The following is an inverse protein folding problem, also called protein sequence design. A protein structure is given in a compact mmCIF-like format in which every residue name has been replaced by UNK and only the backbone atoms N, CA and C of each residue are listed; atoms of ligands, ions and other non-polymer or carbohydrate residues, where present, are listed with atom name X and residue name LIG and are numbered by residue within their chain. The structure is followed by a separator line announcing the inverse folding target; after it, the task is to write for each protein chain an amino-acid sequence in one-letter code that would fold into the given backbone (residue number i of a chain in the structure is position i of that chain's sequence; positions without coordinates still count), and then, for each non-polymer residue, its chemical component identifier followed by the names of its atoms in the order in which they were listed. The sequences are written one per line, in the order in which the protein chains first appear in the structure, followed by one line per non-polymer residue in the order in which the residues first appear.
data_IF_606842798825
#
_entry.id   IF_606842798825
#
_cell.length_a   1.000
_cell.length_b   1.000
_cell.length_c   1.000
_cell.angle_alpha   90.00
_cell.angle_beta   90.00
_cell.angle_gamma   90.00
#
_symmetry.space_group_name_H-M   'P 1'
#
loop_
_entity.id
_entity.type
_entity.pdbx_description
1 polymer ?
#
# COMPACT_ATOMS: atom_id res chain seq x y z
N UNK A 1 -7.66 -7.66 1.78
CA UNK A 1 -7.28 -6.59 2.61
C UNK A 1 -6.30 -5.51 1.87
N UNK A 2 -5.31 -5.68 0.55
CA UNK A 2 -5.16 -4.79 0.02
C UNK A 2 -6.22 -3.95 -1.10
N UNK A 3 -6.88 -4.58 -1.34
CA UNK A 3 -8.25 -3.90 -2.40
C UNK A 3 -8.03 -2.36 -1.65
N UNK A 4 -8.32 -1.80 -0.80
CA UNK A 4 -8.71 -0.61 -0.51
C UNK A 4 -7.11 0.68 -1.53
N UNK A 5 -6.21 0.19 -0.73
CA UNK A 5 -5.27 0.85 -1.77
C UNK A 5 -5.02 0.84 -2.91
N UNK A 6 -5.09 -0.16 -3.99
CA UNK A 6 -5.45 -0.54 -5.26
C UNK A 6 -6.56 0.64 -5.69
N UNK A 7 -7.55 0.62 -5.30
CA UNK A 7 -8.65 1.50 -5.38
C UNK A 7 -8.63 2.48 -5.61
N UNK A 8 -7.88 3.27 -4.64
CA UNK A 8 -7.17 4.61 -4.31
C UNK A 8 -5.76 4.98 -5.24
N UNK A 9 -5.43 4.27 -5.87
CA UNK A 9 -4.20 4.64 -6.54
C UNK A 9 -4.90 4.36 -8.01
N UNK A 10 -5.85 3.57 -8.29
CA UNK A 10 -5.87 3.61 -10.00
C UNK A 10 -7.70 4.65 -10.42
N UNK A 11 -8.19 5.29 -9.11
CA UNK A 11 -9.08 6.47 -9.02
C UNK A 11 -8.79 7.02 -10.02
N UNK A 12 -8.06 8.11 -9.89
CA UNK A 12 -7.58 9.21 -10.41
C UNK A 12 -7.80 9.49 -11.98
N UNK A 13 -7.04 8.03 -12.36
CA UNK A 13 -7.25 7.05 -13.72
C UNK A 13 -9.04 7.07 -14.41
N UNK A 14 -9.36 6.28 -13.27
CA UNK A 14 -10.85 6.01 -14.08
C UNK A 14 -11.34 7.28 -13.86
N UNK A 15 -11.12 8.23 -13.23
CA UNK A 15 -11.87 9.59 -13.19
C UNK A 15 -11.45 10.60 -14.33
N UNK A 16 -10.06 10.41 -15.12
CA UNK A 16 -9.59 10.86 -16.05
C UNK A 16 -10.67 9.63 -17.59
N UNK A 17 -10.51 8.69 -17.65
CA UNK A 17 -11.62 7.94 -18.90
C UNK A 17 -12.73 8.20 -18.52
N UNK A 18 -13.10 8.22 -17.51
CA UNK A 18 -14.80 8.35 -17.18
C UNK A 18 -15.31 9.42 -17.52
N UNK A 19 -14.46 10.87 -17.54
CA UNK A 19 -14.66 12.31 -17.96
C UNK A 19 -13.85 12.40 -19.38
N UNK A 20 -13.31 11.87 -19.72
CA UNK A 20 -12.64 11.85 -21.57
C UNK A 20 -13.93 11.31 -22.07
N UNK A 21 -14.26 9.83 -21.58
CA UNK A 21 -15.28 9.45 -22.41
C UNK A 21 -17.31 9.90 -22.61
N UNK A 22 -17.11 10.51 -21.49
CA UNK A 22 -18.52 10.99 -20.75
C UNK A 22 -18.61 12.32 -22.20
N UNK A 23 -17.49 13.52 -22.19
CA UNK A 23 -17.80 14.65 -22.87
C UNK A 23 -17.36 14.18 -24.65
N UNK A 24 -16.45 13.15 -25.08
CA UNK A 24 -16.40 12.24 -26.45
C UNK A 24 -17.82 12.15 -26.75
N UNK A 25 -18.56 11.31 -25.98
CA UNK A 25 -20.06 10.70 -26.20
C UNK A 25 -21.01 12.27 -26.41
N UNK A 26 -20.76 13.30 -25.37
CA UNK A 26 -21.31 14.51 -25.66
C UNK A 26 -21.15 15.38 -27.20
N UNK A 27 -19.77 15.30 -27.49
CA UNK A 27 -19.10 15.30 -28.64
C UNK A 27 -19.58 14.52 -30.14
N UNK A 28 -19.98 13.51 -29.69
CA UNK A 28 -20.31 12.83 -31.51
C UNK A 28 -21.39 12.69 -31.30
N UNK A 29 -22.24 12.51 -30.47
CA UNK A 29 -23.99 13.22 -30.46
C UNK A 29 -24.16 14.35 -30.97
N UNK A 30 -23.06 15.66 -31.00
CA UNK A 30 -22.83 16.88 -31.02
C UNK A 30 -24.11 17.63 -30.26
N UNK A 31 -23.97 17.17 -28.93
CA UNK A 31 -24.82 17.66 -27.59
C UNK A 31 -24.18 18.73 -27.15
N UNK A 32 -22.47 19.14 -27.09
CA UNK A 32 -21.68 20.03 -26.76
C UNK A 32 -21.96 21.26 -27.45
N UNK A 33 -22.36 20.91 -28.95
CA UNK A 33 -22.64 22.32 -29.94
C UNK A 33 -24.07 22.98 -29.77
N UNK A 34 -24.80 22.33 -29.54
CA UNK A 34 -26.16 22.59 -29.03
C UNK A 34 -26.38 23.07 -27.73
N UNK A 35 -25.64 22.80 -26.90
CA UNK A 35 -25.43 23.24 -25.64
C UNK A 35 -24.96 25.03 -25.47
N UNK A 36 -23.60 24.97 -26.65
CA UNK A 36 -23.13 26.43 -26.54
C UNK A 36 -24.38 27.14 -27.99
N UNK A 37 -24.82 26.50 -28.17
CA UNK A 37 -26.12 27.44 -29.42
C UNK A 37 -27.13 27.61 -28.41
N UNK A 38 -27.52 27.05 -27.77
CA UNK A 38 -28.46 27.80 -26.29
C UNK A 38 -28.21 28.90 -25.60
N UNK A 39 -26.76 28.74 -25.95
CA UNK A 39 -26.20 30.01 -25.10
C UNK A 39 -25.66 29.76 -23.49
N UNK A 40 -25.75 28.46 -23.33
CA UNK A 40 -25.16 28.03 -22.25
C UNK A 40 -23.17 28.00 -21.73
N UNK A 41 -23.07 28.91 -20.74
CA UNK A 41 -21.54 29.32 -20.16
C UNK A 41 -20.72 28.31 -20.34
N UNK A 42 -19.53 28.40 -20.51
CA UNK A 42 -18.76 26.86 -20.03
C UNK A 42 -18.28 26.63 -19.14
N UNK A 43 -19.15 27.47 -17.78
CA UNK A 43 -18.96 27.17 -16.21
C UNK A 43 -20.25 26.14 -16.36
N UNK A 44 -21.40 26.39 -17.03
CA UNK A 44 -22.64 25.66 -17.00
C UNK A 44 -22.08 24.32 -17.50
N UNK A 45 -21.42 23.91 -18.39
CA UNK A 45 -21.21 22.69 -19.02
C UNK A 45 -20.00 22.13 -17.34
N UNK A 46 -19.33 22.92 -17.26
CA UNK A 46 -18.36 22.04 -16.63
C UNK A 46 -18.78 22.02 -14.99
N UNK A 47 -19.41 22.58 -14.77
CA UNK A 47 -19.59 22.70 -12.91
C UNK A 47 -20.72 21.36 -12.85
N UNK A 48 -21.20 20.21 -13.65
CA UNK A 48 -21.89 19.47 -13.21
C UNK A 48 -20.30 18.18 -13.17
N UNK A 49 -19.46 17.93 -13.92
CA UNK A 49 -18.70 17.27 -14.09
C UNK A 49 -18.03 17.37 -13.10
N UNK A 50 -17.29 18.72 -12.24
CA UNK A 50 -16.83 19.00 -11.38
C UNK A 50 -17.29 18.23 -10.26
N UNK A 51 -18.64 18.47 -10.16
CA UNK A 51 -19.31 17.67 -8.80
C UNK A 51 -19.35 15.90 -8.70
N UNK A 52 -18.89 15.65 -9.61
CA UNK A 52 -19.13 14.22 -10.25
C UNK A 52 -17.44 13.96 -9.77
N UNK A 53 -16.58 14.82 -9.97
CA UNK A 53 -15.17 14.75 -9.83
C UNK A 53 -15.07 14.73 -8.21
N UNK A 54 -16.10 15.89 -7.68
CA UNK A 54 -15.84 16.14 -6.35
C UNK A 54 -16.33 14.98 -5.38
N UNK A 55 -17.22 13.96 -5.84
CA UNK A 55 -17.80 12.58 -4.70
C UNK A 55 -16.43 11.83 -4.85
N UNK A 56 -15.98 11.38 -6.22
CA UNK A 56 -14.96 10.88 -6.51
C UNK A 56 -13.53 11.01 -5.04
N UNK A 57 -13.52 12.39 -5.21
CA UNK A 57 -12.22 12.81 -4.29
C UNK A 57 -12.78 12.67 -2.68
N UNK A 58 -13.87 12.91 -2.60
CA UNK A 58 -14.60 12.49 -1.14
C UNK A 58 -14.42 11.05 -0.94
N UNK A 59 -15.10 10.04 -2.06
CA UNK A 59 -14.96 8.76 -1.83
C UNK A 59 -12.84 8.04 -1.27
N UNK A 60 -12.26 9.10 -2.19
CA UNK A 60 -10.89 8.70 -2.30
C UNK A 60 -10.09 8.59 -0.75
N UNK A 61 -10.66 9.98 -0.38
CA UNK A 61 -10.23 10.66 0.66
C UNK A 61 -10.81 9.45 2.14
N UNK A 62 -11.98 8.94 1.82
CA UNK A 62 -12.53 8.46 2.98
C UNK A 62 -12.09 6.93 2.82
N UNK A 63 -11.42 6.56 1.86
CA UNK A 63 -10.87 4.99 1.65
C UNK A 63 -9.42 5.35 2.10
N UNK A 64 -8.87 6.55 2.04
CA UNK A 64 -7.53 6.69 2.61
C UNK A 64 -7.28 6.93 4.08
N UNK A 65 -8.49 7.58 4.49
CA UNK A 65 -8.26 8.24 6.02
C UNK A 65 -9.06 6.76 7.00
N UNK A 66 -9.72 6.37 6.36
CA UNK A 66 -10.54 5.21 7.26
C UNK A 66 -10.88 3.61 6.64
N UNK A 67 -10.64 3.67 5.49
CA UNK A 67 -11.11 1.87 5.14
C UNK A 67 -9.43 1.33 5.15
N UNK A 68 -8.82 2.14 4.39
CA UNK A 68 -7.14 1.57 4.23
C UNK A 68 -6.20 1.03 5.39
N UNK A 69 -6.07 1.95 6.61
CA UNK A 69 -6.28 1.61 7.59
C UNK A 69 -6.01 0.93 8.62
N UNK A 70 -7.66 0.60 8.49
CA UNK A 70 -8.52 -0.59 9.29
C UNK A 70 -8.28 -1.85 8.34
N UNK A 71 -8.11 -2.01 7.24
CA UNK A 71 -7.97 -3.74 6.58
C UNK A 71 -6.49 -3.68 6.37
N UNK A 72 -5.36 -2.32 6.43
CA UNK A 72 -4.09 -3.43 7.11
C UNK A 72 -3.54 -3.45 7.94
N UNK A 73 -4.24 -2.85 9.48
CA UNK A 73 -3.97 -3.27 10.88
C UNK A 73 -4.98 -4.65 11.06
N UNK A 74 -5.89 -4.94 10.30
CA UNK A 74 -6.32 -5.99 10.72
C UNK A 74 -5.89 -7.27 9.72
N UNK A 75 -5.56 -6.80 8.56
CA UNK A 75 -4.10 -7.93 7.84
C UNK A 75 -3.05 -8.10 9.21
N UNK A 76 -2.17 -6.94 9.27
CA UNK A 76 -1.01 -7.10 10.16
C UNK A 76 -1.40 -8.23 11.55
N UNK A 77 -2.83 -7.62 12.06
CA UNK A 77 -3.55 -8.78 13.23
C UNK A 77 -3.21 -9.80 13.62
N UNK A 78 -3.87 -9.95 11.96
CA UNK A 78 -4.29 -11.62 11.29
C UNK A 78 -2.81 -12.20 11.57
N UNK A 79 -1.92 -11.51 10.50
CA UNK A 79 -0.58 -12.37 10.28
C UNK A 79 0.07 -12.67 12.03
N UNK A 80 0.10 -11.37 12.69
CA UNK A 80 0.41 -11.93 14.43
C UNK A 80 -0.30 -12.89 14.99
N UNK A 81 -1.65 -12.64 14.51
CA UNK A 81 -2.13 -14.03 15.19
C UNK A 81 -1.84 -15.33 14.81
N UNK A 82 -1.75 -15.30 13.30
CA UNK A 82 -1.42 -16.93 12.91
C UNK A 82 0.04 -17.02 13.33
N UNK A 83 1.12 -16.19 13.58
CA UNK A 83 2.57 -16.48 13.31
C UNK A 83 2.49 -17.40 15.05
N UNK A 84 1.91 -17.15 16.12
CA UNK A 84 1.53 -17.88 16.92
C UNK A 84 1.45 -19.47 16.52
N UNK A 85 0.51 -19.90 15.42
CA UNK A 85 0.13 -20.94 14.99
C UNK A 85 1.53 -21.73 14.19
N UNK A 86 2.12 -20.49 13.92
CA UNK A 86 2.95 -21.03 12.10
C UNK A 86 3.94 -21.83 12.91
N UNK A 87 4.28 -21.75 14.22
CA UNK A 87 5.30 -22.50 14.61
C UNK A 87 5.12 -24.32 14.09
N UNK A 88 3.90 -24.77 13.83
CA UNK A 88 3.74 -26.35 13.30
C UNK A 88 3.49 -26.54 12.16
N UNK A 89 4.22 -24.57 10.99
CA UNK A 89 4.24 -24.65 9.49
C UNK A 89 5.47 -24.74 9.04
N UNK A 90 6.65 -24.25 10.26
CA UNK A 90 7.70 -24.26 9.91
C UNK A 90 8.34 -25.59 9.42
N UNK A 91 7.90 -26.48 9.92
CA UNK A 91 8.65 -27.39 9.96
C UNK A 91 8.61 -28.64 8.92
N UNK A 92 8.79 -28.82 8.04
CA UNK A 92 8.41 -29.78 6.42
C UNK A 92 8.83 -31.28 6.72
N UNK A 93 8.26 -32.04 6.97
CA UNK A 93 8.60 -33.59 7.41
C UNK A 93 9.31 -33.99 5.94
N UNK A 94 10.79 -34.59 6.23
CA UNK A 94 11.45 -34.95 5.90
C UNK A 94 12.75 -34.30 5.00
N UNK A 95 12.55 -33.03 5.66
CA UNK A 95 13.79 -32.04 5.99
C UNK A 95 14.26 -31.41 7.08
N UNK A 96 15.28 -31.01 6.81
CA UNK A 96 16.10 -30.29 8.23
C UNK A 96 15.97 -29.25 7.75
N UNK A 97 15.11 -28.54 8.57
CA UNK A 97 14.80 -27.17 8.27
C UNK A 97 15.67 -26.13 9.46
N UNK A 98 16.22 -24.93 9.03
CA UNK A 98 17.10 -24.23 10.27
C UNK A 98 16.16 -23.17 10.36
N UNK A 99 15.22 -23.01 11.32
CA UNK A 99 14.50 -21.93 11.46
C UNK A 99 15.20 -20.47 12.46
N UNK A 100 16.23 -20.60 12.77
CA UNK A 100 17.13 -19.72 13.56
C UNK A 100 18.25 -19.82 13.03
N UNK A 101 19.53 -19.11 13.42
CA UNK A 101 20.60 -19.37 13.21
C UNK A 101 21.25 -20.23 14.33
N UNK A 102 22.02 -21.37 13.93
CA UNK A 102 22.44 -22.40 14.50
C UNK A 102 21.09 -23.06 15.34
N UNK A 103 20.15 -23.31 14.90
CA UNK A 103 19.16 -24.31 15.54
C UNK A 103 18.48 -25.10 14.27
N UNK A 104 18.81 -26.44 14.18
CA UNK A 104 18.04 -26.93 13.20
C UNK A 104 17.02 -28.33 13.69
N UNK A 105 16.00 -28.06 13.28
CA UNK A 105 14.81 -29.05 13.45
C UNK A 105 14.26 -29.80 12.04
N UNK A 106 14.64 -31.41 12.35
CA UNK A 106 13.74 -32.36 11.65
C UNK A 106 12.90 -33.32 12.26
N UNK A 107 12.03 -33.41 11.38
CA UNK A 107 10.33 -34.33 11.72
C UNK A 107 10.59 -35.36 10.47
N UNK A 108 10.60 -36.85 10.54
CA UNK A 108 10.29 -37.47 9.92
C UNK A 108 8.61 -37.58 9.09
N UNK A 109 7.89 -37.56 10.29
CA UNK A 109 6.09 -37.40 9.30
C UNK A 109 5.89 -35.99 10.52
N UNK A 110 4.77 -35.51 9.79
CA UNK A 110 3.93 -34.69 10.32
C UNK A 110 2.40 -35.19 10.50
N UNK A 111 1.62 -35.01 10.99
CA UNK A 111 0.16 -36.16 10.98
C UNK A 111 -0.88 -35.07 11.93
N UNK A 112 -1.48 -34.84 12.12
CA UNK A 112 -2.48 -34.11 12.57
C UNK A 112 -1.98 -33.33 13.99
N UNK A 113 -0.84 -32.96 13.69
CA UNK A 113 0.06 -31.76 14.62
C UNK A 113 0.94 -32.74 15.57
N UNK A 114 0.82 -33.93 15.40
CA UNK A 114 1.80 -35.22 15.88
C UNK A 114 3.37 -35.39 15.08
N UNK A 115 4.35 -34.60 15.60
CA UNK A 115 5.71 -34.93 15.15
C UNK A 115 6.32 -36.34 15.20
N UNK A 116 6.49 -37.39 13.92
CA UNK A 116 7.15 -38.53 14.43
C UNK A 116 8.69 -38.61 14.42
N UNK A 117 9.58 -38.94 15.36
CA UNK A 117 11.11 -39.38 14.56
C UNK A 117 11.91 -37.83 14.86
N UNK A 118 11.52 -37.29 15.76
CA UNK A 118 12.11 -35.80 16.23
C UNK A 118 13.64 -35.81 15.95
N UNK A 119 14.44 -34.59 15.68
CA UNK A 119 15.71 -34.24 15.63
C UNK A 119 15.41 -33.15 16.22
N UNK A 120 16.34 -32.57 16.61
CA UNK A 120 16.28 -30.86 17.54
C UNK A 120 18.06 -30.81 17.93
N UNK A 121 18.36 -29.66 17.03
CA UNK A 121 20.25 -29.06 17.70
C UNK A 121 20.42 -28.28 17.47
N UNK A 122 20.14 -27.62 18.80
CA UNK A 122 20.23 -26.49 19.31
C UNK A 122 21.66 -25.91 19.60
N UNK A 123 22.22 -24.82 18.93
CA UNK A 123 23.65 -24.83 18.98
C UNK A 123 23.65 -23.38 19.18
N UNK A 124 22.83 -22.58 19.93
CA UNK A 124 22.32 -20.82 19.90
C UNK A 124 23.69 -20.49 21.45
N UNK A 125 23.75 -21.74 22.37
CA UNK A 125 24.76 -21.73 23.31
C UNK A 125 26.25 -22.13 22.55
N UNK A 126 26.87 -21.77 22.10
CA UNK A 126 28.02 -22.23 21.91
C UNK A 126 28.97 -23.16 22.56
N UNK A 127 28.50 -22.75 24.36
CA UNK A 127 29.61 -23.07 24.89
C UNK A 127 28.71 -24.64 25.43
N UNK A 128 27.66 -24.65 25.27
CA UNK A 128 26.55 -26.12 25.21
C UNK A 128 25.43 -26.51 24.31
N UNK A 129 26.22 -26.81 23.05
CA UNK A 129 26.02 -27.55 21.89
C UNK A 129 24.74 -28.22 22.26
N UNK A 130 23.40 -28.85 22.19
CA UNK A 130 22.55 -29.83 22.59
C UNK A 130 21.62 -29.99 21.96
N UNK A 131 21.62 -31.63 21.74
CA UNK A 131 20.89 -32.20 20.65
C UNK A 131 19.69 -33.01 21.03
N UNK A 132 18.78 -32.72 20.94
CA UNK A 132 17.35 -33.83 20.99
C UNK A 132 17.25 -34.65 20.02
N UNK A 133 16.83 -36.00 20.48
CA UNK A 133 15.95 -37.07 19.63
C UNK A 133 14.76 -37.58 20.16
N UNK A 134 14.25 -37.27 20.00
CA UNK A 134 12.29 -37.88 20.74
C UNK A 134 11.58 -38.77 19.49
N UNK A 135 10.89 -39.90 20.12
CA UNK A 135 9.98 -40.31 19.25
C UNK A 135 8.86 -39.56 18.69
N UNK A 136 8.15 -38.78 19.22
CA UNK A 136 7.10 -38.14 19.07
C UNK A 136 7.40 -36.31 19.50
N UNK A 137 6.61 -35.76 18.89
CA UNK A 137 6.82 -34.12 18.98
C UNK A 137 5.65 -33.53 19.39
N UNK A 138 4.96 -32.78 19.99
CA UNK A 138 3.74 -31.97 19.94
C UNK A 138 4.09 -30.69 19.90
N UNK A 139 3.30 -29.86 19.16
CA UNK A 139 3.76 -28.20 19.65
C UNK A 139 2.76 -27.70 20.50
N UNK A 140 3.21 -26.79 21.30
CA UNK A 140 2.44 -26.68 22.94
C UNK A 140 2.82 -24.86 23.35
N UNK A 141 2.17 -24.56 24.34
CA UNK A 141 2.05 -23.22 24.43
C UNK A 141 2.05 -23.44 25.72
N UNK A 142 3.85 -23.11 26.49
CA UNK A 142 4.16 -23.63 27.88
C UNK A 142 4.66 -22.25 28.41
N UNK A 143 3.44 -21.55 29.49
CA UNK A 143 3.74 -20.14 29.97
C UNK A 143 3.56 -19.48 29.12
N UNK A 144 2.84 -19.16 27.95
CA UNK A 144 3.00 -18.36 27.00
C UNK A 144 4.04 -18.37 26.20
N UNK A 145 4.83 -18.87 25.85
CA UNK A 145 6.55 -19.18 25.19
C UNK A 145 6.08 -20.39 24.20
N UNK A 146 6.28 -20.74 22.63
CA UNK A 146 5.74 -20.90 22.21
C UNK A 146 7.12 -22.58 22.15
N UNK A 147 6.69 -23.51 22.31
CA UNK A 147 7.47 -25.01 22.80
C UNK A 147 7.28 -26.25 22.10
N UNK A 148 8.32 -27.00 21.95
CA UNK A 148 7.73 -28.34 21.31
C UNK A 148 8.14 -29.37 22.60
N UNK A 149 6.91 -30.31 23.16
CA UNK A 149 6.70 -31.08 23.87
C UNK A 149 7.27 -32.30 23.35
N UNK A 150 8.39 -32.73 23.71
CA UNK A 150 8.91 -34.26 23.45
C UNK A 150 8.62 -35.29 24.26
N UNK A 151 8.04 -36.32 23.65
CA UNK A 151 7.71 -37.53 24.23
C UNK A 151 8.74 -38.64 23.92
N UNK A 152 9.03 -39.73 24.77
CA UNK A 152 10.62 -40.38 25.06
C UNK A 152 11.41 -39.73 24.36
N UNK A 153 12.14 -39.19 24.58
CA UNK A 153 13.07 -38.20 24.25
C UNK A 153 14.70 -38.23 25.24
N UNK A 154 15.77 -38.22 24.56
CA UNK A 154 17.12 -37.86 24.79
C UNK A 154 17.94 -36.73 25.05
N UNK A 155 18.30 -36.32 25.58
CA UNK A 155 19.22 -35.01 24.88
C UNK A 155 20.68 -35.27 25.16
N UNK A 156 21.46 -34.96 24.30
CA UNK A 156 22.63 -34.76 24.37
C UNK A 156 23.51 -33.50 24.18
N UNK A 157 24.34 -33.55 25.25
CA UNK A 157 25.04 -32.23 26.00
C UNK A 157 26.37 -32.55 25.88
N UNK A 158 26.99 -31.48 24.39
CA UNK A 158 28.75 -31.41 24.17
C UNK A 158 29.53 -30.54 25.07
N UNK A 159 30.08 -30.58 26.20
CA UNK A 159 30.40 -29.91 27.51
C UNK A 159 31.63 -28.83 26.93
N UNK A 160 32.47 -27.86 27.05
CA UNK A 160 33.63 -27.39 26.49
C UNK A 160 35.25 -28.61 26.81
N UNK A 161 34.82 -29.16 27.87
CA UNK A 161 35.76 -30.27 28.05
C UNK A 161 35.73 -31.55 27.43
N UNK A 162 34.75 -31.39 26.19
CA UNK A 162 34.79 -32.72 25.01
C UNK A 162 33.92 -34.29 25.97
N UNK A 163 33.49 -33.62 27.36
CA UNK A 163 32.57 -35.08 28.06
C UNK A 163 31.12 -34.43 27.28
N UNK A 164 30.32 -36.12 26.47
CA UNK A 164 29.00 -36.11 26.63
C UNK A 164 28.09 -36.07 27.83
N UNK A 165 27.25 -35.65 28.11
CA UNK A 165 25.77 -35.73 28.52
C UNK A 165 25.19 -36.55 27.92
N UNK A 166 24.40 -37.23 28.58
CA UNK A 166 23.21 -38.20 28.10
C UNK A 166 22.37 -38.51 28.89
N UNK A 167 21.05 -37.74 28.49
CA UNK A 167 19.47 -37.91 29.77
C UNK A 167 18.20 -38.16 28.96
N UNK A 168 18.06 -39.37 29.55
CA UNK A 168 16.58 -40.02 28.98
C UNK A 168 15.64 -39.21 29.33
N UNK A 169 14.26 -39.11 29.07
CA UNK A 169 13.11 -38.61 29.33
C UNK A 169 11.79 -38.74 29.13
N UNK A 170 11.05 -39.24 29.72
CA UNK A 170 9.38 -39.33 29.36
C UNK A 170 8.89 -38.60 28.46
N UNK A 171 9.00 -37.61 28.82
CA UNK A 171 8.86 -36.02 28.57
C UNK A 171 9.29 -34.68 29.03
N UNK A 172 9.74 -33.55 27.38
CA UNK A 172 10.44 -32.91 27.68
C UNK A 172 10.04 -31.58 26.95
N UNK A 173 9.73 -30.47 27.24
CA UNK A 173 9.73 -29.57 26.38
C UNK A 173 11.27 -29.10 26.29
N UNK A 174 10.93 -28.44 24.85
CA UNK A 174 12.03 -27.75 24.09
C UNK A 174 11.74 -26.29 23.95
N UNK A 175 12.32 -25.07 24.07
CA UNK A 175 11.38 -24.00 23.92
C UNK A 175 11.99 -23.50 23.42
N UNK A 176 11.12 -23.04 21.81
CA UNK A 176 11.70 -22.27 20.16
C UNK A 176 12.22 -20.41 20.69
N UNK A 177 12.52 -20.10 22.10
CA UNK A 177 13.11 -18.87 21.90
C UNK A 177 14.32 -18.20 20.53
N UNK A 178 13.50 -17.38 20.27
CA UNK A 178 13.92 -16.51 18.98
C UNK A 178 14.03 -17.51 17.80
N UNK A 179 13.13 -18.15 17.69
CA UNK A 179 12.45 -18.69 16.32
C UNK A 179 11.42 -18.39 15.30
N UNK A 180 10.59 -18.15 16.95
CA UNK A 180 9.37 -17.24 16.54
C UNK A 180 9.44 -15.86 17.75
N UNK A 181 9.71 -15.13 17.45
CA UNK A 181 9.78 -14.14 18.76
C UNK A 181 8.42 -13.80 19.10
N UNK A 182 7.67 -14.36 20.05
CA UNK A 182 6.43 -13.84 20.59
C UNK A 182 6.29 -12.88 21.39
N UNK A 183 7.42 -12.29 21.49
CA UNK A 183 7.49 -11.10 22.21
C UNK A 183 7.73 -10.30 21.08
N UNK A 184 7.93 -10.46 19.62
CA UNK A 184 7.79 -8.86 18.86
C UNK A 184 6.79 -8.36 18.44
N UNK A 185 6.73 -7.21 19.66
CA UNK A 185 5.11 -5.90 19.57
C UNK A 185 4.97 -6.17 18.25
N UNK A 186 3.44 -5.74 18.56
CA UNK A 186 2.71 -6.00 17.26
C UNK A 186 3.19 -4.40 16.53
N UNK A 187 3.74 -4.71 15.60
CA UNK A 187 4.40 -3.71 15.02
C UNK A 187 3.74 -3.16 13.75
N UNK A 188 3.32 -2.17 13.68
CA UNK A 188 2.25 -1.19 12.78
C UNK A 188 3.36 -0.71 11.58
N UNK A 189 3.13 -0.83 10.24
CA UNK A 189 4.03 0.09 8.99
C UNK A 189 3.40 1.68 8.96
N UNK A 190 4.22 2.13 8.20
CA UNK A 190 3.41 3.29 7.73
C UNK A 190 1.95 3.34 7.10
N UNK A 191 1.81 2.58 6.38
CA UNK A 191 0.24 1.88 5.36
C UNK A 191 -0.50 1.90 6.61
N UNK A 192 -0.35 1.26 8.17
CA UNK A 192 -1.52 0.30 8.99
C UNK A 192 -1.57 1.60 9.89
N UNK A 193 -1.27 2.23 10.00
CA UNK A 193 -1.50 3.74 11.08
C UNK A 193 -2.80 4.25 10.61
N UNK A 194 -3.52 4.69 11.74
CA UNK A 194 -4.61 5.86 11.65
C UNK A 194 -3.86 7.76 11.31
N UNK A 195 -4.47 8.01 10.35
CA UNK A 195 -4.38 9.32 10.22
C UNK A 195 -3.91 10.53 12.09
N UNK A 196 -4.51 10.52 12.96
CA UNK A 196 -3.47 11.17 14.27
C UNK A 196 -2.36 10.27 14.68
N UNK A 197 -2.62 8.64 14.48
CA UNK A 197 -1.00 8.16 14.76
C UNK A 197 0.38 8.94 13.99
N UNK A 198 -0.27 8.96 12.73
CA UNK A 198 0.68 9.90 11.72
C UNK A 198 1.23 10.76 11.96
N UNK A 199 0.66 12.13 12.77
CA UNK A 199 1.13 13.36 12.86
C UNK A 199 1.47 13.32 14.66
N UNK A 200 0.91 12.76 15.16
CA UNK A 200 1.31 12.35 16.82
C UNK A 200 1.56 10.60 16.94
N UNK A 201 3.05 10.90 16.54
CA UNK A 201 3.45 9.98 17.56
C UNK A 201 3.72 9.49 18.97
N UNK A 202 4.10 8.28 18.82
CA UNK A 202 4.14 7.69 20.49
C UNK A 202 5.28 8.30 20.84
N UNK A 203 5.50 9.09 21.96
CA UNK A 203 6.77 9.63 22.94
C UNK A 203 7.48 8.65 23.30
N UNK A 204 6.80 7.81 23.87
CA UNK A 204 7.64 5.98 24.73
C UNK A 204 8.17 5.70 23.25
N UNK A 205 7.47 5.88 22.14
CA UNK A 205 8.18 4.59 21.23
C UNK A 205 8.86 5.13 20.40
N UNK A 206 10.25 4.29 20.21
CA UNK A 206 11.73 4.77 20.33
C UNK A 206 12.09 5.05 18.35
N UNK A 207 10.89 3.92 18.10
CA UNK A 207 11.24 3.36 16.70
C UNK A 207 10.48 4.56 15.71
N UNK A 208 8.94 5.38 16.53
CA UNK A 208 8.16 5.76 16.02
C UNK A 208 9.06 7.51 16.16
N UNK A 209 9.76 7.92 17.16
CA UNK A 209 10.55 8.71 17.14
C UNK A 209 11.75 9.19 16.26
N UNK A 210 12.30 8.20 15.49
CA UNK A 210 13.22 7.69 14.69
C UNK A 210 12.41 8.33 13.07
N UNK A 211 11.28 8.10 13.04
CA UNK A 211 10.99 7.95 11.77
C UNK A 211 10.12 8.94 11.82
N UNK A 212 9.37 9.80 12.71
CA UNK A 212 8.65 11.18 12.67
C UNK A 212 8.48 11.59 11.25
N UNK A 213 9.48 11.98 10.49
CA UNK A 213 9.63 12.58 9.03
C UNK A 213 8.53 11.46 8.09
N UNK A 214 9.27 10.18 8.04
CA UNK A 214 8.27 9.24 6.95
C UNK A 214 6.81 9.05 7.33
N UNK A 215 6.28 8.99 8.86
CA UNK A 215 5.24 9.03 9.44
C UNK A 215 4.79 10.34 9.19
N UNK A 216 4.93 11.16 9.12
CA UNK A 216 4.43 12.96 8.87
C UNK A 216 4.43 12.96 7.34
N UNK A 217 5.41 12.57 6.24
CA UNK A 217 5.10 12.41 4.93
C UNK A 217 3.95 11.71 4.00
N UNK A 218 3.77 10.46 5.22
CA UNK A 218 2.68 9.14 4.70
C UNK A 218 1.28 9.96 4.84
N UNK A 219 1.30 10.80 6.22
CA UNK A 219 0.05 11.51 6.70
C UNK A 219 -0.27 12.71 5.79
N UNK A 220 0.61 13.33 5.01
CA UNK A 220 0.52 14.31 3.83
C UNK A 220 -0.06 13.85 2.72
N UNK A 221 0.57 12.38 1.97
CA UNK A 221 0.24 11.86 0.92
C UNK A 221 -1.37 11.36 1.12
N UNK A 222 -1.53 10.94 2.32
CA UNK A 222 -3.01 10.04 2.18
C UNK A 222 -4.25 11.39 1.82
N UNK A 223 -3.70 13.14 2.42
CA UNK A 223 -4.50 13.86 2.42
C UNK A 223 -4.15 14.65 0.91
N UNK A 224 -2.95 14.23 0.18
CA UNK A 224 -3.30 15.00 -0.78
C UNK A 224 -2.90 13.97 -1.89
N UNK A 225 -2.91 12.77 -1.99
CA UNK A 225 -3.55 11.64 -3.35
C UNK A 225 -5.07 11.71 -3.57
N UNK A 226 -6.01 12.18 -2.81
CA UNK A 226 -7.34 11.95 -3.43
C UNK A 226 -7.33 13.74 -4.38
N UNK A 227 -6.48 14.85 -4.37
CA UNK A 227 -6.69 15.91 -5.01
C UNK A 227 -6.28 15.47 -6.03
N UNK A 228 -5.42 14.30 -6.97
CA UNK A 228 -5.50 14.04 -8.00
C UNK A 228 -6.32 13.45 -8.66
N UNK A 229 -7.84 13.32 -8.29
CA UNK A 229 -8.62 13.28 -9.05
C UNK A 229 -9.14 14.40 -9.63
N UNK A 230 -9.20 15.20 -9.10
CA UNK A 230 -9.14 16.62 -9.50
C UNK A 230 -8.59 17.01 -10.91
N UNK A 231 -7.13 16.97 -10.87
CA UNK A 231 -6.00 17.11 -11.12
C UNK A 231 -6.25 16.26 -12.79
N UNK A 232 -6.29 15.03 -12.74
CA UNK A 232 -6.57 14.68 -14.02
C UNK A 232 -8.12 14.69 -14.08
N UNK A 233 -9.20 14.32 -13.32
CA UNK A 233 -10.76 15.05 -14.34
C UNK A 233 -10.63 16.22 -15.05
N UNK A 234 -9.45 17.17 -14.70
CA UNK A 234 -9.03 18.85 -15.66
C UNK A 234 -8.53 18.42 -16.75
N UNK A 235 -7.50 17.35 -16.43
CA UNK A 235 -7.02 17.61 -18.00
C UNK A 235 -7.41 16.57 -19.26
N UNK A 236 -8.04 15.86 -18.97
CA UNK A 236 -9.25 15.55 -19.30
C UNK A 236 -10.06 16.28 -19.90
N UNK A 237 -10.54 16.93 -19.23
CA UNK A 237 -11.81 18.35 -19.43
C UNK A 237 -11.04 19.49 -20.89
N UNK A 238 -9.72 19.71 -20.43
CA UNK A 238 -9.17 20.78 -21.12
C UNK A 238 -8.50 19.88 -22.57
N UNK A 239 -8.24 18.39 -22.19
CA UNK A 239 -7.91 17.70 -23.04
C UNK A 239 -9.29 17.71 -24.66
N UNK A 240 -10.16 17.77 -24.26
CA UNK A 240 -11.84 17.58 -25.10
C UNK A 240 -12.37 19.11 -25.16
N UNK A 241 -12.05 20.11 -24.42
CA UNK A 241 -12.93 21.45 -24.40
C UNK A 241 -12.53 22.64 -24.81
N UNK A 242 -10.42 22.40 -24.07
CA UNK A 242 -10.09 23.92 -24.65
C UNK A 242 -9.15 23.86 -25.94
N UNK A 243 -9.05 22.94 -26.99
CA UNK A 243 -8.86 22.78 -28.21
C UNK A 243 -9.65 23.16 -29.33
N UNK A 244 -9.25 23.54 -30.80
CA UNK A 244 -9.66 23.98 -31.95
C UNK A 244 -10.67 23.13 -32.22
N UNK A 245 -12.00 22.88 -32.65
CA UNK A 245 -12.85 21.51 -33.18
C UNK A 245 -12.21 21.09 -34.17
N UNK A 246 -11.61 19.80 -33.91
CA UNK A 246 -11.08 19.25 -35.49
C UNK A 246 -11.50 17.40 -34.62
N UNK A 247 -12.37 17.20 -35.81
CA UNK A 247 -12.46 15.41 -35.47
C UNK A 247 -11.61 14.29 -35.61
N UNK A 248 -10.05 14.75 -36.08
CA UNK A 248 -8.98 13.94 -36.44
C UNK A 248 -7.96 14.49 -34.88
N UNK A 249 -8.35 15.24 -34.10
CA UNK A 249 -7.53 16.15 -33.61
C UNK A 249 -8.12 15.77 -31.72
N UNK A 250 -9.21 14.81 -31.72
CA UNK A 250 -9.61 14.55 -30.60
C UNK A 250 -8.85 13.39 -29.45
N UNK A 251 -8.34 12.39 -30.71
CA UNK A 251 -7.75 11.07 -30.28
C UNK A 251 -6.11 11.26 -30.01
N UNK A 252 -5.59 12.51 -30.94
CA UNK A 252 -4.15 12.61 -30.41
C UNK A 252 -4.12 13.46 -29.36
N UNK A 253 -4.87 14.23 -29.24
CA UNK A 253 -5.05 15.49 -27.89
C UNK A 253 -5.42 14.62 -26.53
N UNK A 254 -6.23 13.43 -26.62
CA UNK A 254 -6.59 12.77 -25.40
C UNK A 254 -5.45 11.90 -25.14
N UNK A 255 -4.70 10.97 -25.84
CA UNK A 255 -3.09 10.37 -25.72
C UNK A 255 -2.01 11.18 -25.16
N UNK A 256 -2.43 12.60 -25.89
CA UNK A 256 -1.10 14.14 -25.40
C UNK A 256 -1.50 13.76 -23.90
N UNK A 257 -2.53 14.28 -23.40
CA UNK A 257 -3.29 14.90 -22.23
C UNK A 257 -3.31 13.61 -21.11
N UNK A 258 -3.22 12.43 -21.45
CA UNK A 258 -3.04 11.34 -21.22
C UNK A 258 -1.65 10.77 -20.96
N UNK A 259 -0.89 10.72 -20.97
CA UNK A 259 0.83 11.30 -21.32
C UNK A 259 1.01 11.82 -20.18
N UNK A 260 0.61 13.33 -20.60
CA UNK A 260 0.79 14.49 -19.09
C UNK A 260 0.29 14.12 -17.95
N UNK A 261 -0.97 13.51 -17.88
CA UNK A 261 -1.51 12.64 -16.50
C UNK A 261 -1.19 11.78 -15.73
N UNK A 262 -0.37 10.61 -16.75
CA UNK A 262 0.28 9.66 -15.76
C UNK A 262 1.63 10.06 -15.27
N UNK A 263 2.37 11.43 -16.74
CA UNK A 263 3.88 12.05 -16.02
C UNK A 263 3.95 12.76 -14.78
N UNK A 264 2.44 13.67 -14.61
CA UNK A 264 1.75 14.50 -12.95
C UNK A 264 1.65 13.48 -11.88
N UNK A 265 1.20 12.37 -12.53
CA UNK A 265 0.46 11.22 -11.49
C UNK A 265 2.37 10.44 -11.00
N UNK A 266 3.12 10.19 -11.59
CA UNK A 266 4.48 9.66 -11.34
C UNK A 266 5.32 11.14 -10.78
N UNK A 267 4.87 11.78 -11.14
CA UNK A 267 5.78 12.96 -9.83
C UNK A 267 5.28 13.04 -8.97
N UNK A 268 3.75 12.74 -8.66
CA UNK A 268 3.53 13.24 -7.46
C UNK A 268 3.96 11.98 -6.33
N UNK A 269 4.05 9.95 -7.23
CA UNK A 269 4.86 9.48 -6.34
C UNK A 269 6.16 9.58 -5.63
N UNK A 270 6.82 10.19 -6.51
CA UNK A 270 8.01 10.89 -6.68
C UNK A 270 8.66 11.98 -5.41
N UNK A 271 7.48 12.73 -4.93
CA UNK A 271 7.38 14.23 -4.14
C UNK A 271 6.76 13.64 -2.98
N UNK A 272 6.06 12.28 -2.94
CA UNK A 272 5.56 11.77 -1.88
C UNK A 272 6.88 10.50 -0.90
N UNK A 273 7.90 10.26 -1.76
CA UNK A 273 8.52 9.50 -1.73
C UNK A 273 9.96 10.41 -1.29
N UNK A 274 10.01 11.28 -2.08
CA UNK A 274 11.04 12.59 -1.51
C UNK A 274 10.52 13.11 -0.26
N UNK A 275 9.34 13.73 0.08
CA UNK A 275 9.19 13.70 1.21
C UNK A 275 9.53 13.07 2.56
N UNK A 276 9.64 11.93 2.44
CA UNK A 276 10.10 11.00 3.84
C UNK A 276 11.54 11.62 3.90
N UNK A 277 12.32 11.91 3.65
CA UNK A 277 13.73 12.86 3.94
C UNK A 277 13.52 13.85 4.29
N UNK A 278 12.47 14.62 3.56
CA UNK A 278 12.52 16.46 3.72
C UNK A 278 11.20 16.54 3.89
N UNK A 279 10.85 17.44 5.52
CA UNK A 279 9.32 17.49 5.75
C UNK A 279 8.80 18.91 5.17
N UNK A 280 9.71 19.61 4.27
CA UNK A 280 9.70 20.84 3.58
C UNK A 280 8.69 20.53 2.15
N UNK A 281 8.83 19.28 1.70
CA UNK A 281 8.49 18.67 0.59
C UNK A 281 6.96 18.57 1.09
N UNK A 282 6.27 18.19 2.08
CA UNK A 282 5.43 17.90 2.23
C UNK A 282 4.43 19.12 1.88
N UNK A 283 4.77 20.44 1.71
CA UNK A 283 3.84 21.38 1.03
C UNK A 283 3.44 20.91 -0.44
N UNK A 284 5.05 20.44 -0.87
CA UNK A 284 5.03 20.19 -2.49
C UNK A 284 3.88 18.94 -3.23
N UNK A 285 3.94 17.93 -2.27
CA UNK A 285 2.95 16.93 -2.00
C UNK A 285 1.01 17.42 -2.40
N UNK A 286 1.11 19.26 -1.79
CA UNK A 286 -0.18 19.30 -2.20
C UNK A 286 -0.46 20.82 -3.03
N UNK A 287 1.20 21.34 -3.35
CA UNK A 287 1.48 22.37 -4.25
C UNK A 287 0.91 21.83 -5.64
N UNK A 288 1.75 20.38 -5.98
CA UNK A 288 1.65 19.58 -7.64
C UNK A 288 -0.06 19.64 -8.16
N UNK A 289 -0.38 18.65 -6.96
CA UNK A 289 -2.41 18.35 -7.93
C UNK A 289 -2.88 20.40 -7.80
N UNK A 290 -2.62 20.42 -6.62
CA UNK A 290 -3.80 22.40 -7.09
C UNK A 290 -3.20 23.46 -8.19
N UNK A 291 -1.63 23.18 -7.97
CA UNK A 291 -1.19 23.91 -9.62
C UNK A 291 -1.79 23.76 -10.58
N UNK A 292 -1.37 22.20 -10.60
CA UNK A 292 -2.05 21.70 -12.18
C UNK A 292 -3.25 21.58 -12.44
N UNK A 293 -4.35 21.53 -11.51
CA UNK A 293 -5.68 21.62 -11.41
C UNK A 293 -6.23 23.03 -11.45
N UNK A 294 -5.46 24.29 -10.99
CA UNK A 294 -5.76 25.96 -11.08
C UNK A 294 -5.18 26.05 -12.44
N UNK A 295 -3.73 25.52 -13.06
CA UNK A 295 -3.67 26.08 -14.57
C UNK A 295 -4.66 25.01 -15.85
N UNK A 296 -5.12 24.16 -15.19
CA UNK A 296 -6.38 23.68 -16.26
C UNK A 296 -7.57 24.42 -16.54
N UNK A 297 -8.10 25.28 -14.83
CA UNK A 297 -9.16 25.62 -14.44
C UNK A 297 -9.17 27.11 -15.57
N UNK A 298 -7.91 27.58 -15.66
CA UNK A 298 -7.25 28.73 -15.96
C UNK A 298 -7.58 28.85 -17.43
N UNK A 299 -6.69 27.59 -18.28
CA UNK A 299 -6.81 27.43 -19.42
C UNK A 299 -8.68 26.98 -19.95
N UNK A 300 -9.56 26.45 -19.45
CA UNK A 300 -10.49 26.07 -19.77
C UNK A 300 -11.49 27.67 -19.20
N UNK A 301 -11.46 28.49 -18.97
CA UNK A 301 -11.86 29.77 -18.63
C UNK A 301 -11.40 30.81 -19.64
N UNK A 302 -10.04 30.85 -20.26
CA UNK A 302 -8.87 32.15 -20.93
C UNK A 302 -10.44 32.49 -21.79
N UNK A 303 -10.46 33.25 -22.16
CA UNK A 303 -11.00 34.44 -23.28
C UNK A 303 -10.36 33.45 -25.00
N UNK A 304 -11.22 32.82 -25.09
CA UNK A 304 -10.59 32.81 -26.80
C UNK A 304 -10.12 33.53 -27.63
N UNK A 305 -9.23 33.66 -28.74
CA UNK A 305 -9.27 35.21 -29.40
C UNK A 305 -10.07 35.30 -30.86
N UNK A 306 -10.82 35.72 -31.10
CA UNK A 306 -12.04 36.14 -31.96
C UNK A 306 -11.19 35.77 -33.44
N UNK A 307 -11.82 34.78 -33.97
CA UNK A 307 -11.65 34.33 -35.63
C UNK A 307 -11.02 35.70 -36.20
N UNK A 308 -9.86 35.90 -36.76
CA UNK A 308 -9.24 36.98 -37.80
C UNK A 308 -10.46 36.91 -38.81
N UNK A 309 -10.97 38.35 -38.71
CA UNK A 309 -11.67 39.12 -39.72
C UNK A 309 -11.75 39.06 -40.87
N UNK A 310 -10.48 38.46 -41.21
CA UNK A 310 -10.40 37.72 -42.76
C UNK A 310 -10.88 36.47 -43.00
N UNK A 311 -11.50 35.58 -41.89
CA UNK A 311 -12.28 34.39 -42.31
C UNK A 311 -13.75 34.84 -42.16
N UNK A 312 -14.06 35.94 -41.90
CA UNK A 312 -15.79 36.34 -41.80
C UNK A 312 -15.91 36.91 -43.33
N UNK A 313 -15.19 37.51 -43.92
CA UNK A 313 -15.76 38.32 -45.35
C UNK A 313 -15.25 36.59 -46.71
N UNK A 314 -14.63 35.86 -46.20
CA UNK A 314 -14.40 34.95 -47.31
C UNK A 314 -15.84 33.58 -46.53
N UNK A 315 -16.30 33.97 -45.78
CA UNK A 315 -17.94 32.82 -45.59
C UNK A 315 -18.89 33.32 -46.19
N UNK A 316 -18.57 35.01 -46.13
CA UNK A 316 -19.76 35.78 -46.79
C UNK A 316 -19.49 36.09 -48.30
N UNK A 317 -18.98 35.10 -48.91
CA UNK A 317 -19.01 35.39 -50.55
C UNK A 317 -18.98 33.78 -50.82
#
# INVERSE_FOLDING_TARGET
LALPQLFAIVLPFAVFVAVAYGIQRLHTDNEVMVVYASGMTGWQVISPVLRTISYAVLLNLVLNLFVQPVAFRSMRETIYEVRSDLASAIIRPGEFVSPAVNLTIFARELKNGVMSDVFIHDGRDQEKPTTFFAKTGVFANVAARPSITLNNASRQTLSADGILEFLEFSSTSFELNGVIDPQGELFYKYSDRYISELFNPDPNNVWEMQHVKNLRAEGHYRMSSPLYNYTLGLLALVALLAGNFSKMGYGRRLITFGVVALLVRLLGFTLASAAESNEILNIAQYGLPIGVSGLCLWLLFRPKPAPPVAALELAAK
#
